data_IF_130066340762
#
_entry.id   IF_130066340762
#
_cell.length_a   1.000
_cell.length_b   1.000
_cell.length_c   1.000
_cell.angle_alpha   90.00
_cell.angle_beta   90.00
_cell.angle_gamma   90.00
#
_symmetry.space_group_name_H-M   'P 1'
#
loop_
_entity.id
_entity.type
_entity.pdbx_description
1 polymer ?
#
# COMPACT_ATOMS: atom_id res chain seq x y z
N UNK A 1 -16.10 33.30 17.10
CA UNK A 1 -16.46 32.03 16.70
C UNK A 1 -15.28 30.82 16.48
N UNK A 2 -15.43 29.62 17.25
CA UNK A 2 -14.27 28.68 16.76
C UNK A 2 -14.71 28.29 15.43
N UNK A 3 -13.77 27.71 14.95
CA UNK A 3 -13.43 26.60 14.07
C UNK A 3 -14.11 25.41 14.03
N UNK A 4 -14.71 24.87 13.07
CA UNK A 4 -15.54 23.48 13.56
C UNK A 4 -13.88 22.68 13.52
N UNK A 5 -14.39 21.86 13.95
CA UNK A 5 -13.17 20.77 14.57
C UNK A 5 -12.71 19.83 12.89
N UNK A 6 -13.21 20.22 12.19
CA UNK A 6 -13.36 19.20 10.49
C UNK A 6 -12.14 20.21 10.23
N UNK A 7 -12.77 21.96 9.83
CA UNK A 7 -12.28 22.92 9.73
C UNK A 7 -10.72 23.48 10.13
N UNK A 8 -10.64 23.03 11.46
CA UNK A 8 -9.03 23.05 12.23
C UNK A 8 -8.51 21.78 11.92
N UNK A 9 -8.56 20.48 11.20
CA UNK A 9 -7.94 19.56 10.75
C UNK A 9 -7.56 19.66 9.39
N UNK A 10 -8.59 20.32 8.88
CA UNK A 10 -8.23 20.28 7.52
C UNK A 10 -7.28 21.60 7.48
N UNK A 11 -7.38 22.78 7.96
CA UNK A 11 -5.90 23.78 8.20
C UNK A 11 -4.68 23.05 8.52
N UNK A 12 -5.04 22.16 9.52
CA UNK A 12 -3.54 21.74 10.17
C UNK A 12 -3.04 20.95 9.59
N UNK A 13 -3.78 20.07 9.50
CA UNK A 13 -3.02 18.43 8.81
C UNK A 13 -2.97 19.00 6.97
N UNK A 14 -3.62 19.40 6.58
CA UNK A 14 -4.60 19.87 5.06
C UNK A 14 -4.71 18.68 4.32
N UNK A 15 -5.55 17.49 5.10
CA UNK A 15 -6.18 16.66 4.54
C UNK A 15 -7.36 16.76 3.61
N UNK A 16 -7.29 15.75 3.53
CA UNK A 16 -8.93 15.42 1.93
C UNK A 16 -9.92 15.87 3.49
N UNK A 17 -11.09 16.60 2.86
CA UNK A 17 -12.56 16.74 3.73
C UNK A 17 -13.02 15.75 4.14
N UNK A 18 -13.48 14.73 3.41
CA UNK A 18 -13.88 13.34 3.86
C UNK A 18 -13.14 12.95 4.57
N UNK A 19 -11.74 12.52 4.44
CA UNK A 19 -10.91 11.84 5.30
C UNK A 19 -10.94 12.28 6.99
N UNK A 20 -10.74 13.86 6.27
CA UNK A 20 -10.54 14.26 7.90
C UNK A 20 -11.99 14.03 8.60
N UNK A 21 -12.96 14.21 7.65
CA UNK A 21 -14.23 14.20 8.17
C UNK A 21 -14.61 12.19 9.17
N UNK A 22 -13.97 11.18 8.20
CA UNK A 22 -13.86 10.03 8.34
C UNK A 22 -13.34 9.90 9.97
N UNK A 23 -11.84 10.27 9.61
CA UNK A 23 -10.70 10.39 11.06
C UNK A 23 -11.60 10.90 12.40
N UNK A 24 -12.45 12.34 11.80
CA UNK A 24 -13.26 13.13 12.97
C UNK A 24 -14.31 11.67 13.59
N UNK A 25 -14.85 11.13 13.00
CA UNK A 25 -15.98 10.02 13.12
C UNK A 25 -15.48 8.92 13.70
N UNK A 26 -13.77 8.67 13.41
CA UNK A 26 -13.35 7.61 13.93
C UNK A 26 -12.79 7.81 15.31
N UNK A 27 -12.05 8.93 15.52
CA UNK A 27 -11.80 9.46 16.60
C UNK A 27 -12.83 9.89 17.61
N UNK A 28 -14.47 9.94 17.63
CA UNK A 28 -15.26 10.51 18.27
C UNK A 28 -15.05 11.93 18.32
N UNK A 29 -14.19 12.63 17.60
CA UNK A 29 -14.29 14.20 17.23
C UNK A 29 -13.33 14.86 17.79
N UNK A 30 -12.45 13.71 18.60
CA UNK A 30 -10.69 14.19 18.93
C UNK A 30 -9.87 14.80 17.69
N UNK A 31 -9.76 15.76 17.24
CA UNK A 31 -8.84 16.64 16.40
C UNK A 31 -7.10 16.25 16.69
N UNK A 32 -6.88 16.19 17.89
CA UNK A 32 -4.95 15.85 17.97
C UNK A 32 -5.22 14.25 17.86
N UNK A 33 -5.90 13.54 18.21
CA UNK A 33 -5.92 12.13 17.81
C UNK A 33 -6.23 12.02 16.40
N UNK A 34 -7.38 12.22 15.55
CA UNK A 34 -6.87 12.41 14.02
C UNK A 34 -5.72 12.96 13.62
N UNK A 35 -4.97 13.87 14.28
CA UNK A 35 -3.78 14.56 13.62
C UNK A 35 -2.63 13.46 13.90
N UNK A 36 -2.53 12.70 15.13
CA UNK A 36 -1.71 11.70 15.49
C UNK A 36 -1.46 10.50 14.38
N UNK A 37 -3.18 9.81 14.21
CA UNK A 37 -3.57 8.71 13.45
C UNK A 37 -2.65 9.42 11.61
N UNK A 38 -3.16 10.76 11.34
CA UNK A 38 -2.55 11.48 9.92
C UNK A 38 -0.85 11.28 10.00
N UNK A 39 -0.52 11.55 11.13
CA UNK A 39 1.23 11.53 11.03
C UNK A 39 1.41 10.21 10.89
N UNK A 40 0.99 9.09 10.71
CA UNK A 40 1.66 7.89 11.20
C UNK A 40 1.61 6.73 9.84
N UNK A 41 1.28 7.38 8.88
CA UNK A 41 1.46 6.68 7.28
C UNK A 41 2.63 7.26 6.91
N UNK A 42 3.04 5.84 6.42
CA UNK A 42 4.56 5.69 6.11
C UNK A 42 4.38 6.88 4.90
N UNK A 43 6.04 7.30 5.35
CA UNK A 43 6.08 8.37 4.03
C UNK A 43 6.85 7.70 2.66
N UNK A 44 6.24 7.26 2.14
CA UNK A 44 6.46 6.24 1.21
C UNK A 44 6.34 6.80 -0.64
N UNK A 45 5.78 8.42 -0.56
CA UNK A 45 5.92 9.21 -1.40
C UNK A 45 7.56 9.72 -1.16
N UNK A 46 8.04 9.62 -2.44
CA UNK A 46 9.27 10.20 -2.64
C UNK A 46 9.20 11.48 -3.60
N UNK A 47 9.11 12.81 -3.27
CA UNK A 47 9.20 13.58 -3.93
C UNK A 47 10.34 14.79 -4.57
N UNK A 48 10.88 14.67 -5.80
CA UNK A 48 11.98 15.06 -5.89
C UNK A 48 12.16 16.39 -7.20
N UNK A 49 12.26 17.72 -6.36
CA UNK A 49 11.91 18.82 -7.19
C UNK A 49 13.59 18.69 -7.90
N UNK A 50 13.15 19.39 -9.19
CA UNK A 50 14.48 19.63 -9.98
C UNK A 50 14.66 20.83 -10.40
N UNK A 51 15.55 21.52 -10.56
CA UNK A 51 15.74 22.95 -11.57
C UNK A 51 17.15 22.61 -12.15
N UNK A 52 16.75 23.16 -13.43
CA UNK A 52 18.19 22.97 -14.11
C UNK A 52 18.36 23.94 -15.51
N UNK A 53 19.29 24.09 -15.61
CA UNK A 53 19.82 25.43 -16.92
C UNK A 53 20.62 25.04 -17.87
N UNK A 54 20.27 24.99 -19.23
CA UNK A 54 21.19 24.39 -20.41
C UNK A 54 21.63 25.69 -20.75
N UNK A 55 22.72 25.74 -20.69
CA UNK A 55 23.84 27.20 -20.82
C UNK A 55 23.69 27.33 -22.32
N UNK A 56 24.16 26.56 -23.23
CA UNK A 56 24.26 26.77 -24.50
C UNK A 56 22.84 27.64 -25.24
N UNK A 57 21.25 26.85 -24.91
CA UNK A 57 20.25 27.31 -25.57
C UNK A 57 19.53 28.04 -24.55
N UNK A 58 20.44 28.35 -23.62
CA UNK A 58 19.75 29.35 -22.52
C UNK A 58 18.20 28.96 -21.80
N UNK A 59 17.79 27.56 -22.19
CA UNK A 59 16.45 27.19 -21.74
C UNK A 59 17.02 26.55 -20.15
N UNK A 60 15.34 27.20 -19.53
CA UNK A 60 15.42 27.06 -18.17
C UNK A 60 14.62 25.82 -17.70
N UNK A 61 14.35 24.91 -16.87
CA UNK A 61 13.46 23.55 -16.14
C UNK A 61 13.38 23.69 -15.17
N UNK A 62 12.10 24.05 -14.68
CA UNK A 62 11.45 22.97 -13.09
C UNK A 62 10.67 22.08 -13.50
N UNK A 63 10.75 21.01 -12.56
CA UNK A 63 9.99 19.78 -12.36
C UNK A 63 10.05 19.31 -11.19
N UNK A 64 9.05 18.81 -11.26
CA UNK A 64 8.50 18.19 -9.51
C UNK A 64 8.38 16.92 -10.04
N UNK A 65 8.50 15.52 -9.65
CA UNK A 65 8.71 13.96 -9.61
C UNK A 65 8.09 13.56 -8.55
N UNK A 66 6.61 12.76 -8.34
CA UNK A 66 6.33 12.21 -7.20
C UNK A 66 6.41 10.51 -8.14
N UNK A 67 6.96 9.74 -6.93
CA UNK A 67 7.24 8.48 -7.00
C UNK A 67 6.71 7.61 -5.69
N UNK A 68 5.87 6.64 -6.09
CA UNK A 68 5.49 6.01 -5.09
C UNK A 68 6.95 4.58 -5.01
N UNK A 69 7.54 4.85 -3.75
CA UNK A 69 8.82 4.44 -3.32
C UNK A 69 8.71 2.52 -2.98
N UNK A 70 7.42 2.14 -2.68
CA UNK A 70 6.96 0.64 -1.95
C UNK A 70 6.38 -0.25 -4.02
N UNK A 71 5.51 0.96 -4.53
CA UNK A 71 5.18 0.38 -6.00
C UNK A 71 5.75 -0.03 -6.68
N UNK A 72 6.90 1.34 -6.94
CA UNK A 72 8.12 0.94 -8.19
C UNK A 72 7.34 2.21 -8.88
N UNK A 73 6.57 3.01 -9.02
CA UNK A 73 5.95 3.58 -9.88
C UNK A 73 5.63 5.43 -9.59
N UNK A 74 5.38 5.60 -10.91
CA UNK A 74 5.51 7.40 -10.99
C UNK A 74 4.51 7.83 -11.01
N UNK A 75 3.95 8.48 -9.79
CA UNK A 75 2.46 8.89 -10.02
C UNK A 75 2.41 10.37 -10.53
N UNK A 76 3.04 11.28 -10.13
CA UNK A 76 2.68 12.55 -11.65
C UNK A 76 4.21 12.65 -11.78
N UNK A 77 4.06 13.37 -12.75
CA UNK A 77 5.36 14.41 -13.25
C UNK A 77 4.65 15.81 -13.29
N UNK A 78 5.88 16.72 -13.01
CA UNK A 78 5.41 17.97 -13.79
C UNK A 78 6.49 18.78 -14.11
N UNK A 79 6.63 19.09 -15.53
CA UNK A 79 7.69 19.77 -15.74
C UNK A 79 7.33 21.04 -16.59
N UNK A 80 8.00 21.89 -16.62
CA UNK A 80 8.37 23.03 -17.19
C UNK A 80 9.25 23.60 -17.57
N UNK A 81 9.63 23.66 -19.16
CA UNK A 81 10.87 24.33 -19.65
C UNK A 81 10.51 25.50 -20.63
N UNK A 82 11.46 26.62 -20.07
CA UNK A 82 11.23 27.95 -20.83
C UNK A 82 12.51 28.79 -20.82
N UNK A 83 12.16 29.71 -21.64
CA UNK A 83 13.46 30.92 -21.97
C UNK A 83 13.42 31.89 -20.27
N UNK A 84 12.80 31.39 -19.77
CA UNK A 84 12.14 32.60 -18.54
C UNK A 84 13.32 32.19 -17.09
N UNK A 85 14.01 33.20 -17.31
CA UNK A 85 15.50 33.29 -16.28
C UNK A 85 15.22 32.87 -14.83
N UNK A 86 13.96 33.19 -14.29
CA UNK A 86 13.28 33.51 -13.38
C UNK A 86 13.32 32.37 -12.63
N UNK A 87 13.38 31.07 -13.26
CA UNK A 87 13.28 29.73 -13.20
C UNK A 87 14.44 29.17 -12.15
N UNK A 88 15.64 29.72 -12.67
CA UNK A 88 17.13 29.64 -12.47
C UNK A 88 17.35 29.93 -11.12
N UNK A 89 16.36 31.47 -11.04
CA UNK A 89 16.30 32.34 -9.29
C UNK A 89 15.46 31.70 -8.07
N UNK A 90 14.60 30.49 -8.58
CA UNK A 90 13.67 30.06 -7.74
C UNK A 90 13.80 29.19 -6.36
N UNK A 91 14.16 29.04 -5.61
CA UNK A 91 14.72 28.53 -4.39
C UNK A 91 13.83 26.88 -4.37
N UNK A 92 14.13 26.34 -4.18
CA UNK A 92 13.85 24.59 -4.16
C UNK A 92 13.08 24.40 -2.30
N UNK A 93 13.42 25.57 -1.43
CA UNK A 93 13.25 25.24 -0.41
C UNK A 93 12.01 25.78 -0.08
N UNK A 94 11.14 26.32 -1.32
CA UNK A 94 9.93 26.47 -1.03
C UNK A 94 9.02 25.68 -0.67
N UNK A 95 7.59 26.12 -0.34
CA UNK A 95 6.62 24.93 0.13
C UNK A 95 6.67 24.22 -1.96
N UNK A 96 6.09 22.83 -1.85
CA UNK A 96 6.03 21.87 -2.99
C UNK A 96 4.72 22.59 -3.87
N UNK A 97 3.66 23.26 -3.22
CA UNK A 97 2.28 23.72 -3.85
C UNK A 97 3.12 25.04 -4.48
N UNK A 98 3.86 25.84 -3.95
CA UNK A 98 4.21 27.04 -4.66
C UNK A 98 4.95 27.10 -5.82
N UNK A 99 5.95 25.47 -5.49
CA UNK A 99 6.10 25.31 -6.57
C UNK A 99 5.74 24.37 -8.06
N UNK A 100 5.39 24.15 -7.46
CA UNK A 100 3.74 23.41 -8.93
C UNK A 100 2.74 24.60 -9.19
N UNK A 101 2.45 25.71 -8.91
CA UNK A 101 2.21 26.90 -8.78
C UNK A 101 2.57 27.58 -10.34
N UNK A 102 3.79 27.95 -9.60
CA UNK A 102 5.19 28.39 -10.46
C UNK A 102 4.84 27.24 -12.14
N UNK A 103 4.73 26.18 -11.78
CA UNK A 103 4.84 25.14 -13.28
C UNK A 103 3.54 25.29 -13.94
N UNK A 104 2.69 25.37 -13.43
CA UNK A 104 1.38 25.69 -13.89
C UNK A 104 1.23 27.04 -14.73
N UNK A 105 1.47 27.83 -14.20
CA UNK A 105 1.49 29.11 -14.60
C UNK A 105 2.52 30.30 -15.56
N UNK A 106 3.54 28.94 -15.56
CA UNK A 106 4.70 29.58 -16.35
C UNK A 106 5.04 27.89 -17.58
N UNK A 107 4.37 28.52 -18.76
CA UNK A 107 3.73 27.79 -19.82
C UNK A 107 4.95 26.67 -20.72
N UNK A 108 5.23 26.13 -21.18
CA UNK A 108 6.04 25.50 -21.49
C UNK A 108 6.28 26.43 -23.00
N UNK A 109 7.53 26.89 -22.69
CA UNK A 109 8.15 27.41 -24.64
C UNK A 109 7.63 26.00 -25.34
N UNK A 110 6.88 26.80 -26.45
CA UNK A 110 6.53 25.53 -27.69
C UNK A 110 8.07 25.07 -27.76
N UNK A 111 9.17 25.24 -28.62
CA UNK A 111 10.09 25.45 -28.64
C UNK A 111 11.08 23.91 -28.04
N UNK A 112 10.62 24.26 -26.41
CA UNK A 112 11.51 23.48 -25.53
C UNK A 112 10.25 22.35 -24.98
N UNK A 113 9.19 22.27 -25.52
CA UNK A 113 8.08 21.32 -25.42
C UNK A 113 8.32 19.77 -24.95
N UNK A 114 9.15 19.49 -26.38
CA UNK A 114 9.67 18.25 -26.64
C UNK A 114 10.45 17.47 -25.17
N UNK A 115 11.38 18.86 -24.50
CA UNK A 115 12.33 18.09 -23.73
C UNK A 115 11.79 17.54 -22.38
N UNK A 116 10.84 18.59 -22.27
CA UNK A 116 9.50 17.88 -20.55
C UNK A 116 8.94 16.23 -21.05
N UNK A 117 8.01 16.06 -22.29
CA UNK A 117 7.74 15.09 -22.78
C UNK A 117 8.79 13.92 -23.17
N UNK A 118 10.05 13.90 -23.33
CA UNK A 118 10.97 13.36 -23.45
C UNK A 118 11.42 12.94 -22.04
N UNK A 119 11.25 13.78 -21.07
CA UNK A 119 12.44 13.68 -19.62
C UNK A 119 11.02 12.97 -19.11
N UNK A 120 9.77 13.36 -19.21
CA UNK A 120 8.81 12.68 -18.71
C UNK A 120 8.88 10.58 -18.91
N UNK A 121 8.64 11.09 -20.58
CA UNK A 121 8.53 9.31 -21.21
C UNK A 121 9.98 7.87 -20.19
N UNK A 122 11.27 9.27 -20.35
CA UNK A 122 12.20 8.91 -20.05
C UNK A 122 12.60 7.96 -17.89
N UNK A 123 11.57 8.88 -17.96
CA UNK A 123 11.81 8.67 -16.08
C UNK A 123 10.31 7.87 -15.50
N UNK A 124 9.43 7.70 -16.86
CA UNK A 124 8.32 6.84 -16.77
C UNK A 124 8.94 4.84 -17.12
N UNK A 125 9.98 4.69 -17.89
CA UNK A 125 10.33 3.55 -18.11
C UNK A 125 10.70 2.89 -17.01
N UNK A 126 10.73 1.51 -16.65
CA UNK A 126 10.82 1.01 -16.20
C UNK A 126 12.19 1.36 -15.42
N UNK A 127 13.30 0.91 -16.20
CA UNK A 127 14.49 0.74 -15.95
C UNK A 127 15.25 1.94 -15.43
N UNK A 128 14.43 3.22 -15.82
CA UNK A 128 14.98 4.41 -15.13
C UNK A 128 14.30 4.63 -13.93
N UNK A 129 13.27 4.32 -13.91
CA UNK A 129 12.46 4.99 -12.30
C UNK A 129 12.98 3.58 -11.42
N UNK A 130 13.41 2.50 -11.33
CA UNK A 130 13.98 1.75 -10.87
C UNK A 130 15.34 2.34 -10.15
N UNK A 131 16.10 2.41 -11.03
CA UNK A 131 17.16 3.34 -10.68
C UNK A 131 17.00 4.43 -9.67
N UNK A 132 16.60 5.41 -10.10
CA UNK A 132 15.98 6.30 -9.35
C UNK A 132 15.70 6.19 -8.18
N UNK A 133 14.34 5.03 -8.06
CA UNK A 133 13.96 4.47 -6.93
C UNK A 133 14.91 3.98 -5.72
N UNK A 134 15.65 3.38 -6.51
CA UNK A 134 17.09 2.50 -5.99
C UNK A 134 17.87 3.75 -5.31
N UNK A 135 18.19 4.41 -5.68
CA UNK A 135 19.20 5.74 -5.57
C UNK A 135 18.61 6.38 -4.27
N UNK A 136 16.98 6.76 -4.56
CA UNK A 136 16.48 7.48 -3.30
C UNK A 136 16.57 6.57 -1.85
N UNK A 137 16.58 5.17 -2.32
CA UNK A 137 15.79 4.50 -1.06
C UNK A 137 17.54 4.20 -0.28
N UNK A 138 18.73 4.38 -0.83
CA UNK A 138 20.05 4.18 -0.63
C UNK A 138 20.92 5.02 -0.31
N UNK A 139 20.91 6.15 -0.82
CA UNK A 139 21.87 7.12 -0.64
C UNK A 139 21.66 7.69 0.28
N UNK A 140 22.63 7.98 1.04
CA UNK A 140 23.08 9.31 1.86
C UNK A 140 22.90 10.93 0.77
N UNK A 141 22.35 11.64 1.36
CA UNK A 141 21.93 13.21 0.91
C UNK A 141 23.04 13.57 -0.04
N UNK A 142 24.10 13.85 0.42
CA UNK A 142 25.34 14.27 -0.60
C UNK A 142 25.23 13.53 -1.74
N UNK A 143 25.80 12.09 -1.30
CA UNK A 143 25.66 10.78 -2.15
C UNK A 143 24.70 11.01 -3.45
N UNK A 144 23.71 11.16 -3.04
CA UNK A 144 22.30 11.38 -3.79
C UNK A 144 22.44 12.95 -4.83
N UNK A 145 22.81 13.63 -4.30
CA UNK A 145 22.64 14.37 -5.19
C UNK A 145 23.90 14.84 -6.38
N UNK A 146 25.33 14.47 -6.37
CA UNK A 146 26.12 13.19 -7.34
C UNK A 146 25.37 12.35 -7.76
N UNK A 147 24.88 11.32 -7.40
CA UNK A 147 23.88 10.62 -8.39
C UNK A 147 22.82 11.03 -9.17
N UNK A 148 22.21 12.20 -8.84
CA UNK A 148 21.34 12.79 -8.99
C UNK A 148 21.59 13.52 -10.50
N UNK A 149 22.60 14.28 -10.09
CA UNK A 149 23.37 15.35 -11.48
C UNK A 149 24.10 14.77 -12.30
N UNK A 150 24.12 13.05 -12.22
CA UNK A 150 24.90 12.20 -13.34
C UNK A 150 23.67 11.78 -14.36
N UNK A 151 22.64 11.27 -13.35
CA UNK A 151 21.80 10.56 -13.65
C UNK A 151 20.59 11.52 -14.71
N UNK A 152 20.44 12.62 -14.45
CA UNK A 152 19.42 13.77 -15.09
C UNK A 152 20.27 14.11 -16.28
N UNK A 153 22.11 14.80 -15.96
CA UNK A 153 22.86 15.02 -16.55
C UNK A 153 23.08 14.13 -18.10
N UNK A 154 23.01 12.81 -18.11
CA UNK A 154 23.17 11.67 -19.22
C UNK A 154 21.72 11.70 -19.76
N UNK A 155 20.56 11.67 -19.10
CA UNK A 155 19.48 11.86 -19.71
C UNK A 155 18.71 13.37 -20.41
N UNK A 156 19.30 14.18 -19.99
CA UNK A 156 19.26 15.81 -20.79
C UNK A 156 20.26 15.91 -21.73
N UNK A 157 21.27 15.59 -21.65
CA UNK A 157 22.55 15.66 -22.56
C UNK A 157 22.00 14.26 -24.35
N UNK A 158 21.45 13.46 -23.63
CA UNK A 158 21.38 12.66 -25.38
C UNK A 158 19.43 12.73 -25.59
N UNK A 159 18.73 13.78 -24.31
CA UNK A 159 17.27 14.66 -25.03
C UNK A 159 17.90 15.98 -26.28
N UNK A 160 18.91 16.58 -25.60
CA UNK A 160 19.03 17.90 -26.08
C UNK A 160 20.43 18.30 -26.66
N UNK A 161 21.59 17.26 -26.69
CA UNK A 161 22.63 17.34 -27.16
C UNK A 161 23.67 18.49 -26.15
N UNK A 162 23.24 18.88 -25.10
CA UNK A 162 23.84 19.92 -24.18
C UNK A 162 24.86 19.11 -23.31
N UNK A 163 26.02 19.81 -23.36
CA UNK A 163 27.35 19.19 -22.12
C UNK A 163 27.04 20.00 -21.20
N UNK A 164 26.78 21.41 -21.16
CA UNK A 164 26.80 22.28 -19.99
C UNK A 164 25.61 22.56 -19.33
N UNK A 165 25.12 21.71 -18.45
CA UNK A 165 23.68 21.14 -17.45
C UNK A 165 24.19 21.80 -16.35
N UNK A 166 23.26 22.95 -15.59
CA UNK A 166 23.36 23.30 -14.11
C UNK A 166 22.26 22.47 -13.46
N UNK A 167 22.20 22.10 -12.09
CA UNK A 167 20.96 21.05 -11.70
C UNK A 167 21.24 22.03 -10.55
N UNK A 168 20.09 22.09 -9.88
CA UNK A 168 20.04 22.15 -8.15
C UNK A 168 18.72 21.31 -7.89
N UNK A 169 18.65 20.39 -7.05
CA UNK A 169 17.96 19.01 -6.47
C UNK A 169 17.29 19.25 -4.71
N UNK A 170 16.19 19.16 -4.90
CA UNK A 170 15.67 19.24 -3.26
C UNK A 170 14.73 17.53 -3.46
N UNK A 171 15.06 16.49 -2.53
CA UNK A 171 14.44 15.42 -2.50
C UNK A 171 14.04 15.25 -0.73
N UNK A 172 12.29 14.91 -0.72
CA UNK A 172 11.86 14.95 0.43
C UNK A 172 10.59 13.59 0.23
N UNK A 173 10.93 12.97 1.30
CA UNK A 173 9.41 11.90 1.56
C UNK A 173 9.02 12.35 2.59
N UNK A 174 7.40 11.96 1.41
CA UNK A 174 5.72 12.71 1.91
C UNK A 174 4.90 11.09 1.83
N UNK A 175 3.90 11.49 2.58
CA UNK A 175 2.62 10.67 2.83
C UNK A 175 1.92 10.64 1.72
N UNK A 176 1.46 9.65 1.24
CA UNK A 176 0.30 9.40 0.11
C UNK A 176 -1.02 10.60 -0.03
N UNK A 177 -1.25 11.83 1.24
CA UNK A 177 -1.93 12.35 1.66
C UNK A 177 -1.62 13.69 0.94
N UNK A 178 -0.27 14.13 1.62
CA UNK A 178 0.59 15.25 1.20
C UNK A 178 0.81 15.39 -0.55
N UNK A 179 0.75 13.50 -1.07
CA UNK A 179 1.18 14.15 -2.53
C UNK A 179 0.14 13.94 -2.93
N UNK A 180 -1.48 14.01 -2.54
CA UNK A 180 -2.72 13.85 -2.86
C UNK A 180 -3.26 15.41 -3.05
N UNK A 181 -2.76 16.62 -2.14
CA UNK A 181 -2.93 17.81 -2.26
C UNK A 181 -2.05 18.12 -3.51
N UNK A 182 -0.77 17.64 -3.76
CA UNK A 182 -0.02 18.38 -4.76
C UNK A 182 -0.78 18.14 -5.95
N UNK A 183 -1.91 16.78 -5.93
CA UNK A 183 -2.14 16.59 -7.42
C UNK A 183 -3.81 17.21 -7.36
N UNK A 184 -4.39 17.58 -6.11
CA UNK A 184 -5.88 18.14 -5.90
C UNK A 184 -6.23 19.14 -6.39
N UNK A 185 -5.14 20.08 -5.99
CA UNK A 185 -5.37 21.49 -6.82
C UNK A 185 -5.13 22.11 -8.30
N UNK A 186 -5.52 20.81 -8.77
CA UNK A 186 -6.08 21.10 -10.53
C UNK A 186 -8.01 20.95 -10.44
N UNK A 187 -8.58 21.43 -9.65
CA UNK A 187 -10.36 21.20 -9.52
C UNK A 187 -10.72 22.67 -9.05
N UNK A 188 -10.04 23.14 -8.25
CA UNK A 188 -10.84 24.27 -7.20
C UNK A 188 -10.68 25.66 -8.17
N UNK A 189 -10.25 25.99 -9.29
CA UNK A 189 -10.14 27.33 -10.00
C UNK A 189 -11.52 27.77 -11.04
N UNK A 190 -12.20 26.85 -11.29
CA UNK A 190 -13.52 27.19 -12.05
C UNK A 190 -14.95 26.70 -11.65
N UNK A 191 -14.75 26.59 -10.17
CA UNK A 191 -16.26 26.54 -9.55
C UNK A 191 -17.16 27.27 -8.49
N UNK A 192 -16.22 28.60 -8.41
CA UNK A 192 -16.84 29.76 -7.37
C UNK A 192 -17.20 30.33 -8.24
N UNK A 193 -18.33 30.31 -9.13
CA UNK A 193 -19.30 31.50 -9.25
C UNK A 193 -20.79 30.94 -9.55
N UNK A 194 -21.47 31.21 -9.09
CA UNK A 194 -23.34 31.05 -9.41
C UNK A 194 -23.62 30.06 -8.83
N UNK A 195 -24.74 30.64 -7.21
CA UNK A 195 -25.78 30.52 -7.31
C UNK A 195 -26.43 29.39 -6.08
N UNK A 196 -26.46 29.96 -4.89
CA UNK A 196 -27.65 28.95 -4.53
C UNK A 196 -29.54 28.89 -5.22
N UNK A 197 -29.89 27.30 -5.16
CA UNK A 197 -31.15 27.05 -5.03
C UNK A 197 -31.17 25.56 -4.21
N UNK A 198 -31.79 25.27 -3.35
CA UNK A 198 -32.12 24.27 -3.02
C UNK A 198 -32.54 23.31 -4.17
N UNK A 199 -33.21 22.33 -4.06
CA UNK A 199 -33.87 21.06 -4.41
C UNK A 199 -33.05 19.37 -4.56
N UNK A 200 -33.78 18.79 -3.72
CA UNK A 200 -33.59 17.56 -3.51
C UNK A 200 -34.23 16.52 -4.57
N UNK A 201 -32.97 15.53 -5.54
CA UNK A 201 -33.38 14.41 -6.47
C UNK A 201 -32.69 13.36 -6.73
N UNK A 202 -32.95 12.69 -5.77
CA UNK A 202 -32.07 11.56 -6.43
C UNK A 202 -31.62 10.71 -8.12
N UNK A 203 -30.74 10.70 -8.30
CA UNK A 203 -30.50 9.83 -9.53
C UNK A 203 -29.04 9.21 -9.75
N UNK A 204 -28.55 7.85 -9.59
CA UNK A 204 -27.57 7.32 -9.89
C UNK A 204 -26.52 8.30 -11.29
N UNK A 205 -25.30 8.45 -10.74
CA UNK A 205 -24.26 8.20 -11.87
C UNK A 205 -22.84 8.14 -10.91
N UNK A 206 -22.60 7.21 -11.62
CA UNK A 206 -21.08 6.63 -11.58
C UNK A 206 -20.11 7.93 -11.14
N UNK A 207 -19.97 8.27 -9.49
CA UNK A 207 -18.76 8.45 -9.31
C UNK A 207 -17.64 7.07 -9.04
N UNK A 208 -17.13 6.87 -10.15
CA UNK A 208 -15.98 6.83 -10.48
C UNK A 208 -14.78 6.98 -9.49
N UNK A 209 -15.01 6.64 -8.05
CA UNK A 209 -14.12 7.26 -7.15
C UNK A 209 -12.47 7.08 -7.65
N UNK A 210 -12.02 7.94 -7.75
CA UNK A 210 -10.60 7.80 -8.06
C UNK A 210 -10.37 7.59 -6.53
N UNK A 211 -9.86 6.70 -6.43
CA UNK A 211 -9.17 5.76 -4.86
C UNK A 211 -8.30 6.49 -4.86
N UNK A 212 -8.31 7.73 -4.15
CA UNK A 212 -7.30 8.40 -3.83
C UNK A 212 -7.16 7.32 -2.35
N UNK A 213 -6.26 6.66 -2.74
CA UNK A 213 -5.29 5.62 -2.16
C UNK A 213 -5.37 6.11 -0.33
N UNK A 214 -6.50 5.53 0.15
CA UNK A 214 -6.24 5.94 1.96
C UNK A 214 -5.35 5.21 2.31
N UNK A 215 -4.30 5.76 2.46
CA UNK A 215 -2.95 5.40 3.10
C UNK A 215 -3.18 4.36 4.39
N UNK A 216 -2.91 3.26 4.97
CA UNK A 216 -3.43 2.20 5.69
C UNK A 216 -2.41 2.40 7.44
N UNK A 217 -2.92 2.52 8.07
CA UNK A 217 -2.05 2.11 9.87
C UNK A 217 -2.55 0.64 9.96
N UNK A 218 -1.24 -0.02 10.12
CA UNK A 218 -0.98 -1.47 10.16
C UNK A 218 -0.59 -1.45 11.57
N UNK A 219 -1.57 -1.86 12.38
CA UNK A 219 -0.98 -2.23 14.03
C UNK A 219 -0.55 -3.87 14.11
N UNK A 220 0.18 -4.16 15.04
CA UNK A 220 0.97 -5.93 15.25
C UNK A 220 -0.24 -6.02 16.17
N UNK A 221 -0.91 -7.01 16.03
CA UNK A 221 -2.31 -7.48 16.62
C UNK A 221 -1.99 -9.07 17.21
N UNK A 222 -1.96 -9.78 18.12
CA UNK A 222 -2.07 -11.31 18.46
C UNK A 222 -3.70 -11.06 18.62
N UNK A 223 -3.99 -12.91 18.12
CA UNK A 223 -5.28 -13.35 18.30
C UNK A 223 -5.47 -13.77 19.58
N UNK A 224 -7.06 -14.28 19.78
CA UNK A 224 -7.10 -14.98 20.87
C UNK A 224 -7.32 -16.48 20.43
N UNK A 225 -6.39 -17.15 21.57
CA UNK A 225 -6.24 -18.39 20.88
C UNK A 225 -7.13 -19.01 21.91
N UNK A 226 -8.66 -20.04 21.03
CA UNK A 226 -9.58 -20.65 21.98
C UNK A 226 -8.98 -22.23 21.17
N UNK A 227 -8.31 -23.44 22.12
CA UNK A 227 -8.11 -24.53 21.44
C UNK A 227 -10.01 -25.16 21.56
N UNK A 228 -10.59 -24.94 22.40
CA UNK A 228 -11.40 -26.15 22.84
C UNK A 228 -12.74 -25.26 21.99
N UNK A 229 -13.32 -23.66 21.52
CA UNK A 229 -14.10 -23.27 21.17
C UNK A 229 -13.86 -22.44 19.97
N UNK A 230 -12.70 -22.23 20.05
CA UNK A 230 -12.45 -21.33 19.01
C UNK A 230 -12.39 -22.39 17.00
N UNK A 231 -12.26 -21.15 16.25
CA UNK A 231 -12.08 -22.06 14.63
C UNK A 231 -10.65 -21.95 14.20
N UNK A 232 -10.84 -23.41 13.46
CA UNK A 232 -9.00 -23.80 13.35
C UNK A 232 -8.94 -22.57 11.97
N UNK A 233 -7.72 -21.80 12.12
CA UNK A 233 -7.37 -20.82 11.19
C UNK A 233 -7.77 -20.91 9.69
N UNK A 234 -7.15 -22.11 9.26
CA UNK A 234 -7.02 -23.13 7.71
C UNK A 234 -8.77 -22.56 7.30
N UNK A 235 -9.67 -22.62 8.39
CA UNK A 235 -11.16 -22.21 7.56
C UNK A 235 -11.74 -20.56 7.79
N UNK A 236 -11.02 -20.04 8.43
CA UNK A 236 -10.89 -18.62 8.44
C UNK A 236 -10.77 -18.20 6.89
N UNK A 237 -11.78 -16.97 6.60
CA UNK A 237 -12.11 -16.61 5.08
C UNK A 237 -12.36 -15.08 5.49
N UNK A 238 -11.69 -14.17 4.33
CA UNK A 238 -12.23 -13.11 4.05
C UNK A 238 -14.05 -12.63 4.48
N UNK A 239 -14.15 -11.88 5.15
CA UNK A 239 -15.44 -11.40 5.79
C UNK A 239 -15.75 -11.83 7.10
N UNK A 240 -14.90 -12.97 7.45
CA UNK A 240 -15.21 -13.25 8.92
C UNK A 240 -14.98 -12.47 10.06
N UNK A 241 -15.25 -12.20 11.25
CA UNK A 241 -15.00 -11.31 12.26
C UNK A 241 -13.98 -12.29 13.36
N UNK A 242 -12.99 -11.61 13.75
CA UNK A 242 -11.82 -12.61 14.58
C UNK A 242 -11.96 -11.57 16.18
N UNK A 243 -12.05 -12.36 16.90
CA UNK A 243 -11.01 -11.32 18.57
C UNK A 243 -9.69 -11.56 18.50
N UNK A 244 -8.68 -9.65 18.33
CA UNK A 244 -8.08 -9.76 18.19
C UNK A 244 -7.52 -8.85 19.88
N UNK A 245 -6.17 -8.91 19.65
CA UNK A 245 -5.39 -7.79 21.16
C UNK A 245 -4.44 -7.27 20.52
N UNK A 246 -4.48 -5.76 20.67
CA UNK A 246 -3.64 -4.96 19.88
C UNK A 246 -2.06 -5.12 20.56
N UNK A 247 -0.70 -5.69 20.32
CA UNK A 247 0.36 -6.50 20.34
C UNK A 247 1.12 -5.24 20.26
N UNK A 248 0.80 -4.40 19.46
CA UNK A 248 1.80 -2.80 19.35
C UNK A 248 2.26 -1.89 20.19
N UNK A 249 3.54 -1.63 20.32
CA UNK A 249 3.92 -0.68 21.99
C UNK A 249 4.07 1.36 21.26
N UNK A 250 3.30 1.10 20.08
CA UNK A 250 3.48 2.51 19.47
C UNK A 250 2.65 3.45 20.48
N UNK A 251 3.11 4.54 20.40
CA UNK A 251 2.29 5.34 21.50
C UNK A 251 0.52 5.87 20.32
N UNK A 252 0.60 5.83 19.27
CA UNK A 252 -0.57 5.43 18.02
C UNK A 252 -1.27 4.54 18.61
N UNK A 253 -0.54 3.16 19.09
CA UNK A 253 -1.70 1.65 18.77
C UNK A 253 -2.10 1.60 20.08
N UNK A 254 -0.96 2.04 21.38
CA UNK A 254 -2.01 2.31 22.32
C UNK A 254 -3.50 3.47 22.86
N UNK A 255 -2.88 4.55 22.02
CA UNK A 255 -4.13 5.80 21.40
C UNK A 255 -5.46 4.71 21.08
N UNK A 256 -5.12 4.08 19.63
CA UNK A 256 -5.92 3.90 18.89
C UNK A 256 -6.52 2.49 19.86
N UNK A 257 -5.99 1.56 20.36
CA UNK A 257 -6.44 0.32 21.63
C UNK A 257 -7.34 1.02 22.10
N UNK A 258 -7.04 2.01 22.93
CA UNK A 258 -8.27 2.62 23.92
C UNK A 258 -9.39 3.10 23.49
N UNK A 259 -9.14 3.61 22.00
CA UNK A 259 -10.60 4.09 21.24
C UNK A 259 -11.36 3.18 21.17
N UNK A 260 -11.21 1.87 20.50
CA UNK A 260 -11.16 0.82 19.90
C UNK A 260 -12.40 -0.30 21.02
N UNK A 261 -11.12 -0.33 22.07
CA UNK A 261 -11.84 -1.05 23.55
C UNK A 261 -12.70 -0.39 24.13
N UNK A 262 -12.49 1.21 24.01
CA UNK A 262 -13.56 1.79 24.64
C UNK A 262 -14.91 2.38 24.34
N UNK A 263 -15.24 1.42 22.86
CA UNK A 263 -16.66 1.42 22.02
C UNK A 263 -17.34 -0.06 21.79
N UNK A 264 -16.49 -0.86 22.42
CA UNK A 264 -16.96 -2.32 23.45
C UNK A 264 -17.12 -2.71 25.05
N UNK A 265 -18.55 -3.07 25.28
CA UNK A 265 -18.54 -3.19 26.88
C UNK A 265 -17.72 -3.94 27.25
N UNK A 266 -16.71 -3.64 27.95
CA UNK A 266 -15.49 -4.73 29.12
C UNK A 266 -14.84 -5.42 28.89
N UNK A 267 -14.20 -5.58 27.36
CA UNK A 267 -13.24 -6.96 27.20
C UNK A 267 -12.05 -5.92 26.49
N UNK A 268 -10.64 -6.58 26.94
CA UNK A 268 -9.42 -6.29 26.41
C UNK A 268 -9.22 -6.71 25.25
N UNK A 269 -10.04 -7.59 24.14
CA UNK A 269 -10.44 -7.36 22.90
C UNK A 269 -11.75 -7.00 22.26
N UNK A 270 -10.99 -6.58 20.91
CA UNK A 270 -11.49 -5.98 19.89
C UNK A 270 -11.69 -6.71 18.72
N UNK A 271 -13.47 -7.07 18.15
CA UNK A 271 -13.89 -7.76 17.05
C UNK A 271 -13.57 -7.02 15.95
N UNK A 272 -12.38 -7.90 14.57
CA UNK A 272 -12.12 -7.29 13.30
C UNK A 272 -12.28 -7.86 12.49
N UNK A 273 -12.92 -7.45 11.46
CA UNK A 273 -13.11 -8.22 9.84
C UNK A 273 -11.88 -8.41 9.50
N UNK A 274 -11.87 -9.79 8.93
CA UNK A 274 -10.47 -10.30 7.81
C UNK A 274 -10.78 -9.76 7.18
N UNK A 275 -9.92 -8.85 6.29
CA UNK A 275 -9.50 -8.56 5.18
C UNK A 275 -9.17 -8.92 4.21
N UNK A 276 -7.83 -9.89 4.56
CA UNK A 276 -7.33 -11.04 3.47
C UNK A 276 -6.38 -11.86 4.87
N UNK A 277 -6.42 -12.89 4.06
CA UNK A 277 -5.47 -14.08 4.55
C UNK A 277 -4.32 -14.59 3.70
N UNK A 278 -3.17 -14.86 4.21
CA UNK A 278 -2.13 -15.23 2.94
C UNK A 278 -1.43 -16.33 3.76
N UNK A 279 -0.80 -17.23 3.20
CA UNK A 279 -0.06 -18.50 3.88
C UNK A 279 1.95 -17.51 3.50
N UNK A 280 2.07 -17.14 4.40
CA UNK A 280 3.68 -16.72 4.94
C UNK A 280 4.55 -17.62 4.74
N UNK A 281 5.06 -18.63 4.90
CA UNK A 281 5.44 -20.37 4.75
C UNK A 281 4.15 -21.17 5.15
N UNK A 282 5.51 -22.48 5.43
CA UNK A 282 4.66 -24.13 5.23
C UNK A 282 3.64 -23.86 6.77
N UNK A 283 3.98 -23.21 7.88
CA UNK A 283 3.31 -23.28 8.91
C UNK A 283 2.98 -21.70 9.67
N UNK A 284 2.91 -20.70 8.86
CA UNK A 284 2.16 -19.50 9.28
C UNK A 284 1.37 -18.78 8.57
N UNK A 285 0.34 -18.38 8.66
CA UNK A 285 -0.33 -17.67 8.35
C UNK A 285 -0.48 -16.02 8.44
N UNK A 286 -0.76 -15.13 7.49
CA UNK A 286 -0.67 -13.67 7.73
C UNK A 286 -2.27 -13.36 7.54
N UNK A 287 -2.71 -12.92 8.76
CA UNK A 287 -4.19 -12.48 8.93
C UNK A 287 -3.96 -10.92 8.58
N UNK A 288 -4.71 -10.10 8.09
CA UNK A 288 -4.68 -8.56 7.86
C UNK A 288 -6.47 -8.26 8.00
N UNK A 289 -6.81 -7.84 9.13
CA UNK A 289 -7.98 -7.38 9.74
C UNK A 289 -8.29 -5.97 9.72
N UNK A 290 -9.52 -5.68 9.45
CA UNK A 290 -9.78 -3.88 9.44
C UNK A 290 -10.76 -4.00 10.17
N UNK A 291 -10.40 -2.34 11.71
CA UNK A 291 -11.41 -2.03 12.50
C UNK A 291 -11.95 -0.86 11.96
N UNK A 292 -11.32 -0.41 10.90
CA UNK A 292 -12.30 0.67 10.27
C UNK A 292 -11.69 1.44 9.11
N UNK A 293 -11.94 2.84 8.64
CA UNK A 293 -11.31 2.71 7.31
C UNK A 293 -9.73 3.60 7.63
N UNK A 294 -9.40 2.52 6.69
CA UNK A 294 -7.44 3.22 7.06
C UNK A 294 -7.13 2.41 8.15
N UNK A 295 -7.62 1.79 9.20
CA UNK A 295 -6.55 0.84 9.94
C UNK A 295 -7.18 -0.56 10.21
N UNK A 296 -6.03 -1.41 9.72
CA UNK A 296 -5.61 -2.22 9.75
C UNK A 296 -4.83 -3.25 11.28
N UNK A 297 -5.42 -4.38 11.09
CA UNK A 297 -4.48 -5.35 12.11
C UNK A 297 -3.45 -6.12 11.22
N UNK A 298 -2.52 -6.55 11.55
CA UNK A 298 -1.81 -7.64 11.08
C UNK A 298 -1.68 -8.48 12.40
N UNK A 299 -1.76 -9.45 11.79
CA UNK A 299 -1.67 -11.02 12.74
C UNK A 299 -0.96 -12.41 12.59
N UNK A 300 -0.21 -12.70 12.63
CA UNK A 300 0.68 -13.89 12.17
C UNK A 300 0.88 -15.21 13.22
N UNK A 301 0.16 -15.89 12.33
CA UNK A 301 -0.10 -16.80 13.35
C UNK A 301 -0.07 -18.26 13.06
N UNK A 302 0.39 -19.42 13.78
CA UNK A 302 0.77 -21.19 13.25
C UNK A 302 -0.68 -22.10 12.72
N UNK A 303 -0.49 -22.15 11.57
CA UNK A 303 -1.37 -23.20 10.55
C UNK A 303 -2.62 -23.90 11.58
N UNK A 304 -1.90 -24.46 12.62
CA UNK A 304 -2.73 -25.53 13.55
C UNK A 304 -3.15 -25.03 14.73
N UNK A 305 -3.68 -23.70 14.95
CA UNK A 305 -4.39 -22.98 15.71
C UNK A 305 -5.73 -22.72 15.51
N UNK A 306 -6.26 -22.71 17.19
CA UNK A 306 -7.76 -22.27 16.44
C UNK A 306 -7.74 -21.32 17.40
N UNK A 307 -9.03 -20.13 16.77
CA UNK A 307 -8.72 -18.64 16.94
C UNK A 307 -10.27 -18.46 17.74
N UNK A 308 -10.60 -17.49 18.61
CA UNK A 308 -12.29 -17.10 18.76
C UNK A 308 -12.54 -15.70 17.60
N UNK A 309 -13.30 -16.28 17.19
CA UNK A 309 -14.05 -16.08 15.96
C UNK A 309 -15.59 -16.24 15.68
N UNK A 310 -16.32 -15.18 15.44
CA UNK A 310 -17.38 -15.61 14.32
C UNK A 310 -17.71 -15.71 12.84
N UNK A 311 -17.89 -16.61 12.67
CA UNK A 311 -18.28 -17.23 10.92
C UNK A 311 -19.89 -17.70 11.17
N UNK A 312 -20.72 -17.66 10.14
CA UNK A 312 -21.86 -17.95 9.71
C UNK A 312 -22.15 -19.35 10.44
N UNK A 313 -23.51 -20.25 10.58
CA UNK A 313 -23.32 -21.29 11.57
C UNK A 313 -23.05 -22.09 10.34
N UNK A 314 -23.83 -21.86 8.88
CA UNK A 314 -24.01 -22.54 7.75
C UNK A 314 -22.41 -22.89 7.25
N UNK A 315 -21.24 -22.46 7.84
CA UNK A 315 -19.73 -23.11 7.37
C UNK A 315 -19.23 -23.66 8.42
N UNK A 316 -19.86 -23.49 9.93
CA UNK A 316 -19.82 -24.23 11.27
C UNK A 316 -19.81 -25.90 10.67
N UNK A 317 -21.27 -25.87 10.35
CA UNK A 317 -21.79 -26.90 10.29
C UNK A 317 -20.90 -27.81 8.83
N UNK A 318 -20.78 -27.29 7.71
CA UNK A 318 -19.87 -27.79 6.50
C UNK A 318 -18.71 -28.42 7.38
N UNK A 319 -17.72 -27.49 8.10
CA UNK A 319 -16.59 -27.44 9.00
C UNK A 319 -16.47 -28.69 10.17
N UNK A 320 -17.74 -29.15 10.04
CA UNK A 320 -18.12 -29.76 11.39
C UNK A 320 -18.07 -31.24 10.75
N UNK A 321 -18.84 -31.37 9.46
CA UNK A 321 -19.03 -32.14 8.65
C UNK A 321 -17.71 -32.72 8.06
N UNK A 322 -16.88 -32.16 7.42
CA UNK A 322 -15.30 -32.50 6.91
C UNK A 322 -14.24 -32.51 8.13
N UNK A 323 -14.58 -32.09 8.89
CA UNK A 323 -13.79 -32.61 9.86
C UNK A 323 -14.34 -33.94 11.12
N UNK A 324 -15.76 -34.21 10.85
CA UNK A 324 -15.97 -35.36 11.26
C UNK A 324 -16.02 -36.65 10.43
N UNK A 325 -15.63 -36.09 8.86
CA UNK A 325 -15.48 -36.68 7.52
C UNK A 325 -13.75 -37.00 7.75
N UNK A 326 -13.33 -36.41 8.56
CA UNK A 326 -11.49 -36.52 8.49
C UNK A 326 -11.38 -37.38 9.99
N UNK A 327 -11.70 -37.32 11.02
CA UNK A 327 -12.08 -38.21 11.99
C UNK A 327 -12.75 -39.68 11.73
N UNK A 328 -13.66 -39.91 10.87
CA UNK A 328 -14.18 -41.24 10.20
C UNK A 328 -13.42 -41.82 9.65
N UNK A 329 -12.13 -40.80 8.89
CA UNK A 329 -11.47 -42.19 7.65
C UNK A 329 -9.82 -42.30 8.85
N UNK A 330 -10.05 -42.44 9.88
CA UNK A 330 -8.71 -43.18 10.74
C UNK A 330 -9.45 -44.81 10.66
N UNK A 331 -8.83 -44.95 10.21
CA UNK A 331 -8.76 -47.04 10.22
C UNK A 331 -9.70 -47.14 8.53
N UNK A 332 -9.06 -47.14 7.75
CA UNK A 332 -9.14 -47.89 6.35
C UNK A 332 -8.01 -47.64 5.56
N UNK A 333 -6.82 -48.30 6.36
CA UNK A 333 -5.95 -48.16 5.28
C UNK A 333 -6.88 -49.63 3.80
N UNK A 334 -6.90 -49.41 2.96
CA UNK A 334 -6.79 -50.42 2.48
C UNK A 334 -5.32 -51.17 2.18
N UNK A 335 -5.32 -52.58 3.06
CA UNK A 335 -4.64 -53.51 3.49
C UNK A 335 -4.54 -53.74 1.53
N UNK A 336 -3.09 -53.25 0.51
CA UNK A 336 -2.65 -53.92 -0.75
C UNK A 336 -2.58 -55.71 -0.05
N UNK A 337 -3.79 -56.28 -0.37
CA UNK A 337 -4.12 -57.58 0.67
C UNK A 337 -3.17 -57.92 0.65
N UNK A 338 -2.89 -58.97 1.29
CA UNK A 338 -1.64 -60.15 1.60
C UNK A 338 -1.82 -61.35 0.39
N UNK A 339 -2.97 -61.08 0.03
CA UNK A 339 -3.33 -61.70 -1.43
C UNK A 339 -2.58 -61.12 -2.42
N UNK A 340 -2.23 -59.88 -2.69
CA UNK A 340 -1.27 -59.67 -3.73
C UNK A 340 0.28 -59.80 -3.57
N UNK A 341 0.44 -59.91 -2.12
CA UNK A 341 2.13 -60.14 -1.70
C UNK A 341 2.01 -61.91 -1.83
N UNK A 342 0.76 -63.04 -1.51
CA UNK A 342 0.64 -64.10 -2.08
C UNK A 342 1.38 -64.69 -3.37
N UNK A 343 0.33 -64.08 -4.23
CA UNK A 343 0.29 -64.12 -5.66
C UNK A 343 1.73 -63.92 -6.06
N UNK A 344 2.45 -62.96 -5.76
CA UNK A 344 4.02 -62.26 -6.42
C UNK A 344 5.13 -63.42 -5.58
N UNK A 345 4.32 -63.74 -4.10
CA UNK A 345 5.63 -64.81 -3.89
C UNK A 345 5.13 -66.53 -4.23
N UNK A 346 4.04 -67.11 -4.51
CA UNK A 346 3.52 -67.77 -5.82
C UNK A 346 4.22 -67.83 -7.30
N UNK A 347 4.25 -66.51 -7.67
CA UNK A 347 4.73 -66.47 -9.09
C UNK A 347 6.57 -66.87 -8.83
N UNK A 348 7.06 -65.77 -7.76
CA UNK A 348 8.67 -65.74 -8.16
C UNK A 348 9.26 -68.09 -7.63
N UNK A 349 8.09 -68.31 -7.03
CA UNK A 349 8.52 -70.03 -6.44
C UNK A 349 8.32 -70.66 -7.97
N UNK A 350 7.50 -70.42 -8.69
CA UNK A 350 7.14 -71.32 -9.93
C UNK A 350 8.68 -70.95 -11.31
N UNK A 351 8.90 -69.63 -11.34
CA UNK A 351 9.76 -69.36 -12.34
C UNK A 351 10.77 -69.58 -11.64
N UNK A 352 11.29 -70.01 -10.01
CA UNK A 352 12.41 -70.86 -9.47
C UNK A 352 12.16 -72.59 -10.07
N UNK A 353 11.03 -73.22 -10.14
CA UNK A 353 11.10 -74.16 -10.28
C UNK A 353 11.56 -74.60 -11.59
N UNK A 354 10.67 -74.07 -12.39
CA UNK A 354 10.67 -73.65 -13.78
C UNK A 354 12.42 -73.53 -13.77
N UNK A 355 13.12 -72.88 -13.59
CA UNK A 355 14.74 -72.89 -13.84
C UNK A 355 15.56 -73.76 -13.36
N UNK A 356 15.16 -74.28 -12.44
CA UNK A 356 15.92 -75.37 -11.47
C UNK A 356 15.49 -76.85 -12.57
N UNK A 357 14.46 -76.84 -13.12
CA UNK A 357 14.27 -77.77 -14.34
C UNK A 357 14.62 -77.55 -15.00
N UNK A 358 15.49 -76.61 -15.85
CA UNK A 358 15.71 -76.46 -17.08
C UNK A 358 17.27 -76.26 -16.76
N UNK A 359 17.72 -76.37 -15.32
CA UNK A 359 19.50 -76.16 -15.41
C UNK A 359 19.51 -78.04 -14.91
N UNK A 360 18.30 -78.54 -14.54
CA UNK A 360 18.97 -80.53 -14.60
C UNK A 360 18.50 -81.38 -16.03
N UNK A 361 18.38 -80.17 -16.94
CA UNK A 361 18.25 -81.34 -18.57
C UNK A 361 19.55 -80.42 -19.34
#
# INVERSE_FOLDING_TARGET
MGKSSLQQLIDETSVDPQLAKSMLIFTGGDVEGAKMILSTFEKNIGCLLIKFSLQSTKAYGLSIILINLNQAKLEKFYCTVSENQEISSIDLLKDVKEIKQVINYTPNNPEFAYISTALETKISSPQYLEKLINACKTKATESLNEYLINFFGAILNEITTESNIIFKFRYETMDPFAMGKIISDAIKDENEKDTSTQSDNQKDSNIQAQTASIGYIVLECEPIYSPIKGIDVSLLQEGDYIKVKISDDREIAQYLGRLLEASEDNNQYINAKINSKEMLDENLFKIIVEFGPGILGKIICGIDVKIEADISGERVEKAKQKSMQIKGKGTKKKSLGINAILIIIAGLIIIFMIMMVLMTI
#
